data_IF_967883762832
#
_entry.id   IF_967883762832
#
_cell.length_a   1.000
_cell.length_b   1.000
_cell.length_c   1.000
_cell.angle_alpha   90.00
_cell.angle_beta   90.00
_cell.angle_gamma   90.00
#
_symmetry.space_group_name_H-M   'P 1'
#
loop_
_entity.id
_entity.type
_entity.pdbx_description
1 polymer ?
#
# COMPACT_ATOMS: atom_id res chain seq x y z
N UNK A 1 -20.26 4.26 -8.73
CA UNK A 1 -19.82 4.73 -7.16
C UNK A 1 -20.26 3.12 -6.65
N UNK A 2 -19.46 2.81 -5.96
CA UNK A 2 -19.23 1.43 -4.88
C UNK A 2 -19.29 1.51 -3.41
N UNK A 3 -20.50 0.64 -2.76
CA UNK A 3 -20.67 0.72 -1.11
C UNK A 3 -19.92 0.23 -0.62
N UNK A 4 -18.98 0.11 0.68
CA UNK A 4 -18.48 -0.61 1.52
C UNK A 4 -19.15 -1.92 1.67
N UNK A 5 -18.11 -2.92 2.29
CA UNK A 5 -18.63 -3.62 2.38
C UNK A 5 -18.99 -5.16 0.86
N UNK A 6 -18.78 -4.89 -0.12
CA UNK A 6 -19.49 -6.10 -1.36
C UNK A 6 -17.49 -6.60 -1.10
N UNK A 7 -17.66 -7.57 -0.56
CA UNK A 7 -16.12 -8.70 -1.39
C UNK A 7 -16.52 -9.23 -2.10
N UNK A 8 -17.21 -8.70 -3.51
CA UNK A 8 -17.14 -8.23 -4.94
C UNK A 8 -16.06 -7.96 -5.25
N UNK A 9 -15.05 -9.25 -5.92
CA UNK A 9 -14.40 -8.71 -6.65
C UNK A 9 -14.56 -8.98 -8.39
N UNK A 10 -15.11 -7.62 -8.56
CA UNK A 10 -15.66 -7.23 -9.63
C UNK A 10 -14.36 -7.07 -10.35
N UNK A 11 -14.76 -8.17 -11.42
CA UNK A 11 -13.50 -8.10 -13.03
C UNK A 11 -13.00 -6.77 -12.67
N UNK A 12 -11.31 -7.33 -11.80
CA UNK A 12 -10.56 -5.84 -12.44
C UNK A 12 -10.74 -5.24 -13.77
N UNK A 13 -10.76 -3.87 -13.84
CA UNK A 13 -11.59 -2.76 -14.98
C UNK A 13 -10.49 -3.22 -15.64
N UNK A 14 -10.63 -4.71 -16.59
CA UNK A 14 -9.60 -5.12 -18.11
C UNK A 14 -10.29 -4.97 -19.18
N UNK A 15 -11.13 -3.96 -19.01
CA UNK A 15 -12.13 -3.71 -20.41
C UNK A 15 -11.08 -2.34 -21.19
N UNK A 16 -10.22 -1.98 -20.82
CA UNK A 16 -9.49 -1.21 -21.18
C UNK A 16 -7.82 -1.62 -21.19
N UNK A 17 -6.76 -1.68 -21.82
CA UNK A 17 -5.25 -1.74 -21.33
C UNK A 17 -4.70 -0.58 -20.94
N UNK A 18 -3.86 -0.36 -19.76
CA UNK A 18 -3.32 0.86 -19.05
C UNK A 18 -2.29 1.65 -20.37
N UNK A 19 -3.14 2.63 -21.14
CA UNK A 19 -2.21 2.76 -22.42
C UNK A 19 -1.58 3.50 -21.83
N UNK A 20 -1.45 4.89 -21.07
CA UNK A 20 -0.18 5.36 -21.20
C UNK A 20 -0.45 5.98 -19.33
N UNK A 21 0.91 6.56 -18.53
CA UNK A 21 0.13 7.40 -17.41
C UNK A 21 -0.31 8.41 -17.23
N UNK A 22 -0.83 8.93 -18.54
CA UNK A 22 -2.07 10.04 -17.95
C UNK A 22 -2.97 9.56 -18.06
N UNK A 23 -3.83 8.13 -18.16
CA UNK A 23 -4.46 7.66 -18.69
C UNK A 23 -5.42 7.57 -17.34
N UNK A 24 -6.74 7.77 -17.95
CA UNK A 24 -7.75 7.94 -16.94
C UNK A 24 -7.74 6.70 -15.73
N UNK A 25 -7.68 5.61 -16.14
CA UNK A 25 -7.75 4.49 -15.40
C UNK A 25 -6.65 4.82 -14.11
N UNK A 26 -4.78 5.20 -14.50
CA UNK A 26 -4.36 5.11 -13.89
C UNK A 26 -4.19 6.09 -12.49
N UNK A 27 -4.92 7.44 -13.26
CA UNK A 27 -5.12 8.37 -12.13
C UNK A 27 -6.11 8.13 -11.36
N UNK A 28 -7.17 7.00 -11.90
CA UNK A 28 -8.18 6.57 -10.65
C UNK A 28 -7.61 6.15 -9.59
N UNK A 29 -6.82 4.86 -9.92
CA UNK A 29 -6.33 4.24 -9.16
C UNK A 29 -5.62 4.87 -8.34
N UNK A 30 -4.44 5.64 -9.10
CA UNK A 30 -3.46 6.41 -8.15
C UNK A 30 -4.34 7.40 -7.02
N UNK A 31 -5.11 8.11 -7.20
CA UNK A 31 -5.29 9.74 -6.62
C UNK A 31 -6.85 9.46 -5.89
N UNK A 32 -7.92 8.10 -6.34
CA UNK A 32 -8.98 7.90 -5.49
C UNK A 32 -9.07 7.08 -4.92
N UNK A 33 -8.60 5.66 -5.57
CA UNK A 33 -9.12 4.03 -4.88
C UNK A 33 -8.43 3.67 -3.99
N UNK A 34 -6.70 3.88 -4.53
CA UNK A 34 -6.00 2.92 -3.50
C UNK A 34 -5.69 3.81 -2.03
N UNK A 35 -5.61 5.56 -2.19
CA UNK A 35 -5.19 6.33 -1.45
C UNK A 35 -6.71 5.64 -0.29
N UNK A 36 -8.10 5.64 -0.77
CA UNK A 36 -9.11 5.37 -0.13
C UNK A 36 -8.62 4.10 0.79
N UNK A 37 -8.28 2.86 -0.08
CA UNK A 37 -8.48 1.86 0.57
C UNK A 37 -6.96 1.96 1.55
N UNK A 38 -6.33 2.17 1.37
CA UNK A 38 -4.74 2.11 2.69
C UNK A 38 -5.46 3.27 3.48
N UNK A 39 -6.48 4.43 3.36
CA UNK A 39 -6.85 4.92 4.64
C UNK A 39 -7.83 4.24 5.48
N UNK A 40 -9.04 3.41 4.79
CA UNK A 40 -9.48 2.49 5.38
C UNK A 40 -8.89 1.14 6.16
N UNK A 41 -8.09 0.91 5.51
CA UNK A 41 -7.02 -0.51 5.99
C UNK A 41 -6.39 0.33 7.54
N UNK A 42 -5.34 1.54 7.23
CA UNK A 42 -5.38 2.34 8.62
C UNK A 42 -5.88 2.99 9.68
N UNK A 43 -7.17 3.14 9.26
CA UNK A 43 -7.89 3.34 10.38
C UNK A 43 -8.79 2.04 11.36
N UNK A 44 -8.61 0.98 10.16
CA UNK A 44 -8.98 -0.45 10.98
C UNK A 44 -7.79 -0.27 12.14
N UNK A 45 -6.65 -0.56 11.67
CA UNK A 45 -5.44 -0.82 12.76
C UNK A 45 -5.45 0.30 13.59
N UNK A 46 -5.47 1.34 13.45
CA UNK A 46 -5.95 2.40 14.74
C UNK A 46 -6.91 2.04 15.20
N UNK A 47 -8.10 1.53 15.25
CA UNK A 47 -9.47 0.98 15.65
C UNK A 47 -8.66 -0.30 16.80
N UNK A 48 -7.82 -1.07 16.08
CA UNK A 48 -7.27 -2.11 16.77
C UNK A 48 -6.55 -2.05 18.18
N UNK A 49 -5.53 -0.89 17.88
CA UNK A 49 -4.91 -0.29 18.81
C UNK A 49 -5.55 0.64 19.66
N UNK A 50 -6.85 1.04 19.49
CA UNK A 50 -7.95 2.03 20.54
C UNK A 50 -6.74 3.28 20.20
N UNK A 51 -6.70 3.63 19.42
CA UNK A 51 -6.61 4.68 19.11
C UNK A 51 -4.64 5.86 19.97
N UNK A 52 -4.09 4.47 20.13
CA UNK A 52 -3.07 4.50 20.85
C UNK A 52 -1.81 5.56 19.50
N UNK A 53 -1.77 6.50 20.45
CA UNK A 53 -0.56 8.39 20.03
C UNK A 53 0.51 7.12 19.45
N UNK A 54 0.93 6.64 20.22
CA UNK A 54 2.41 5.86 20.33
C UNK A 54 2.67 4.33 19.64
N UNK A 55 1.95 4.17 19.24
CA UNK A 55 1.49 3.13 18.23
C UNK A 55 0.88 3.85 16.59
N UNK A 56 -0.02 4.49 16.65
CA UNK A 56 -0.65 5.08 15.71
C UNK A 56 0.78 5.64 14.81
N UNK A 57 1.32 6.37 15.24
CA UNK A 57 2.91 6.96 14.72
C UNK A 57 3.54 6.19 14.23
N UNK A 58 3.60 4.69 14.11
CA UNK A 58 4.87 3.36 13.95
C UNK A 58 3.90 2.71 12.82
N UNK A 59 2.81 2.73 12.93
CA UNK A 59 1.39 1.90 11.43
C UNK A 59 1.89 2.63 10.22
N UNK A 60 1.98 2.36 9.48
CA UNK A 60 2.55 2.22 7.97
C UNK A 60 1.55 1.07 7.18
N UNK A 61 0.59 1.62 6.66
CA UNK A 61 0.11 1.08 5.48
C UNK A 61 0.53 1.18 3.54
N UNK A 62 0.34 0.05 3.24
CA UNK A 62 1.24 0.06 1.92
C UNK A 62 0.38 -0.43 0.28
N UNK A 63 0.42 0.58 -0.43
CA UNK A 63 -0.35 0.17 -1.94
C UNK A 63 0.61 -0.29 -2.79
N UNK A 64 0.33 -1.06 -3.50
CA UNK A 64 0.91 -1.31 -5.00
C UNK A 64 0.09 -0.56 -6.41
N UNK A 65 0.21 -0.57 -6.99
CA UNK A 65 0.10 0.30 -8.75
C UNK A 65 0.82 -0.72 -9.51
N UNK A 66 0.38 -1.96 -10.13
CA UNK A 66 1.29 -2.49 -10.91
C UNK A 66 0.11 -2.07 -13.04
N UNK A 67 1.19 -1.66 -13.38
CA UNK A 67 0.86 -1.27 -15.06
C UNK A 67 1.07 -2.50 -15.80
N UNK A 68 0.65 -3.41 -15.73
CA UNK A 68 1.26 -4.75 -16.30
C UNK A 68 0.56 -5.26 -18.00
N UNK A 69 0.65 -4.14 -18.86
CA UNK A 69 0.04 -4.35 -20.20
C UNK A 69 0.82 -3.39 -21.10
N UNK A 70 1.45 -2.48 -20.52
CA UNK A 70 2.03 -1.01 -21.57
C UNK A 70 3.12 -0.43 -20.70
N UNK A 71 2.72 -0.30 -19.64
CA UNK A 71 3.79 0.69 -19.03
C UNK A 71 5.38 -0.31 -18.01
N UNK A 72 4.88 -1.58 -17.83
CA UNK A 72 5.50 -2.56 -17.04
C UNK A 72 6.10 -1.88 -15.74
N UNK A 73 5.43 -1.33 -15.25
CA UNK A 73 5.93 -0.51 -14.32
C UNK A 73 5.13 -0.95 -12.76
N UNK A 74 5.92 -0.68 -11.36
CA UNK A 74 5.39 -0.84 -9.80
C UNK A 74 5.52 0.22 -9.41
N UNK A 75 4.36 0.97 -8.64
CA UNK A 75 4.39 2.01 -7.81
C UNK A 75 4.22 1.72 -6.61
N UNK A 76 5.13 2.07 -6.04
CA UNK A 76 5.08 1.62 -4.36
C UNK A 76 4.33 3.36 -3.46
N UNK A 77 3.52 3.27 -2.78
CA UNK A 77 2.64 4.06 -2.18
C UNK A 77 2.32 3.65 -0.52
N UNK A 78 2.73 4.44 0.46
CA UNK A 78 2.85 4.20 1.84
C UNK A 78 2.37 5.51 2.06
N UNK A 79 1.30 4.92 3.35
CA UNK A 79 0.60 6.05 4.02
C UNK A 79 0.70 5.89 5.71
N UNK A 80 1.43 6.96 5.92
CA UNK A 80 1.67 7.05 7.32
C UNK A 80 1.39 8.29 8.46
N UNK A 81 1.43 8.39 9.57
CA UNK A 81 0.89 9.29 10.17
C UNK A 81 1.59 9.52 11.56
N UNK A 82 2.78 10.11 10.77
CA UNK A 82 3.75 11.01 11.95
C UNK A 82 3.75 12.09 12.57
N UNK A 83 2.87 12.46 12.51
CA UNK A 83 2.45 13.59 13.79
C UNK A 83 0.95 13.37 14.74
N UNK A 84 0.32 12.31 14.31
CA UNK A 84 -0.70 11.28 14.79
C UNK A 84 -2.16 12.27 14.02
N UNK A 85 -1.98 13.53 13.48
CA UNK A 85 -3.44 14.03 13.63
C UNK A 85 -3.51 14.38 12.09
N UNK A 86 -2.26 14.04 10.96
CA UNK A 86 -2.26 14.25 9.48
C UNK A 86 -1.81 13.07 9.10
N UNK A 87 -2.52 12.48 8.10
CA UNK A 87 -2.49 11.55 7.22
C UNK A 87 -1.59 11.76 5.75
N UNK A 88 -0.14 11.17 5.72
CA UNK A 88 0.33 11.32 4.65
C UNK A 88 0.62 10.29 3.33
N UNK A 89 0.55 10.67 2.72
CA UNK A 89 0.48 9.77 1.76
C UNK A 89 1.87 9.81 0.46
N UNK A 90 2.58 9.01 0.39
CA UNK A 90 4.16 8.70 -0.14
C UNK A 90 4.06 8.44 -1.08
N UNK A 91 4.93 8.93 -2.47
CA UNK A 91 4.28 8.23 -3.57
C UNK A 91 6.14 7.55 -4.15
N UNK A 92 6.49 6.49 -4.17
CA UNK A 92 7.96 5.96 -4.43
C UNK A 92 8.08 6.02 -5.68
N UNK A 93 9.36 6.38 -6.39
CA UNK A 93 9.46 6.33 -7.92
C UNK A 93 9.12 5.05 -8.47
N UNK A 94 8.72 4.71 -9.88
CA UNK A 94 8.29 4.10 -10.59
C UNK A 94 9.24 3.05 -10.65
N UNK A 95 8.98 1.57 -10.47
CA UNK A 95 9.76 0.21 -10.84
C UNK A 95 9.65 0.24 -12.35
N UNK A 96 10.47 0.07 -13.28
CA UNK A 96 10.42 -0.74 -14.20
C UNK A 96 10.49 -2.28 -14.03
N UNK A 97 9.70 -3.17 -14.84
CA UNK A 97 9.96 -4.44 -14.51
C UNK A 97 10.55 -4.97 -15.67
N UNK A 98 11.60 -5.36 -15.51
CA UNK A 98 12.80 -5.99 -16.86
C UNK A 98 11.95 -6.75 -17.32
N UNK A 99 12.23 -7.23 -18.61
CA UNK A 99 11.70 -8.14 -19.67
C UNK A 99 12.95 -8.90 -20.34
N UNK A 100 14.27 -8.46 -20.12
CA UNK A 100 15.22 -8.79 -20.88
C UNK A 100 16.62 -8.90 -19.64
N UNK A 101 17.50 -10.16 -20.19
CA UNK A 101 18.50 -10.01 -19.01
C UNK A 101 19.76 -9.11 -18.88
N UNK A 102 19.44 -7.68 -19.75
CA UNK A 102 20.45 -6.79 -19.96
C UNK A 102 19.98 -5.75 -19.04
N UNK A 103 18.71 -5.51 -18.51
CA UNK A 103 18.52 -4.88 -17.71
C UNK A 103 17.91 -5.58 -16.04
N UNK A 104 19.13 -6.47 -15.59
CA UNK A 104 18.50 -7.17 -14.16
C UNK A 104 18.96 -6.55 -13.05
N UNK A 105 19.82 -5.12 -13.53
CA UNK A 105 19.96 -3.93 -12.45
C UNK A 105 18.95 -3.76 -12.07
N UNK A 106 17.95 -3.18 -12.65
CA UNK A 106 16.25 -2.56 -12.42
C UNK A 106 15.79 -3.40 -11.76
N UNK A 107 15.79 -5.03 -12.28
CA UNK A 107 15.27 -6.06 -11.70
C UNK A 107 15.96 -6.21 -9.60
N UNK A 108 17.14 -6.16 -9.45
CA UNK A 108 17.32 -5.65 -8.53
C UNK A 108 17.16 -4.09 -7.32
N UNK A 109 17.05 -3.52 -8.43
CA UNK A 109 15.57 -1.82 -7.59
C UNK A 109 14.73 -2.59 -7.19
N UNK A 110 13.87 -3.17 -7.84
CA UNK A 110 12.40 -3.09 -7.84
C UNK A 110 11.79 -4.26 -6.91
N UNK A 111 13.05 -5.29 -6.88
CA UNK A 111 13.34 -6.70 -5.31
C UNK A 111 13.18 -6.09 -4.45
N UNK A 112 14.30 -5.03 -4.15
CA UNK A 112 14.88 -4.15 -3.29
C UNK A 112 13.43 -3.16 -2.85
N UNK A 113 12.91 -2.56 -3.49
CA UNK A 113 11.85 -2.12 -2.88
C UNK A 113 11.03 -2.78 -2.45
N UNK A 114 10.55 -3.96 -3.16
CA UNK A 114 9.58 -5.35 -2.33
C UNK A 114 10.05 -5.13 -1.53
N UNK A 115 10.95 -5.58 -1.05
CA UNK A 115 11.43 -6.26 -0.13
C UNK A 115 11.42 -5.29 1.15
N UNK A 116 11.61 -3.95 1.07
CA UNK A 116 11.49 -3.10 1.48
C UNK A 116 9.98 -2.31 2.29
N UNK A 117 9.26 -2.21 1.60
CA UNK A 117 8.08 -2.59 1.91
C UNK A 117 6.98 -3.77 2.61
N UNK A 118 7.61 -4.95 2.14
CA UNK A 118 7.32 -6.06 2.96
C UNK A 118 8.06 -6.36 4.10
N UNK A 119 9.22 -5.53 4.79
CA UNK A 119 9.65 -4.96 6.26
C UNK A 119 8.70 -3.97 6.40
N UNK A 120 8.40 -3.29 6.10
CA UNK A 120 7.03 -1.98 6.50
C UNK A 120 5.99 -2.46 6.95
N UNK A 121 5.46 -3.99 6.32
CA UNK A 121 3.99 -4.14 6.68
C UNK A 121 4.71 -5.11 8.15
N UNK A 122 5.81 -6.18 8.12
CA UNK A 122 6.45 -6.46 8.93
C UNK A 122 6.17 -6.38 10.45
N UNK A 123 7.24 -4.92 10.32
CA UNK A 123 7.17 -3.91 11.26
C UNK A 123 5.37 -3.21 11.73
N UNK A 124 4.22 -3.36 11.22
CA UNK A 124 3.15 -3.07 11.70
C UNK A 124 2.61 -4.24 12.23
N UNK A 125 3.24 -5.15 11.68
CA UNK A 125 2.45 -6.45 12.28
C UNK A 125 3.09 -7.31 13.62
N UNK A 126 4.45 -6.27 13.98
CA UNK A 126 4.74 -6.64 15.24
C UNK A 126 4.33 -5.94 16.20
N UNK A 127 3.85 -4.73 15.55
CA UNK A 127 3.46 -3.61 16.86
C UNK A 127 2.04 -4.46 17.30
N UNK A 128 1.56 -4.61 16.46
CA UNK A 128 0.24 -5.45 16.92
C UNK A 128 0.23 -6.69 17.34
N UNK A 129 0.70 -7.54 17.00
CA UNK A 129 0.92 -8.63 17.90
C UNK A 129 2.04 -8.73 19.43
N UNK A 130 2.11 -7.31 19.77
CA UNK A 130 3.11 -6.73 20.98
C UNK A 130 1.77 -6.72 21.99
N UNK A 131 0.59 -5.59 21.23
CA UNK A 131 -0.69 -5.64 21.79
C UNK A 131 -1.24 -6.74 22.76
N UNK A 132 -1.45 -7.88 21.63
CA UNK A 132 -2.36 -9.25 21.83
C UNK A 132 -1.57 -9.63 23.22
N UNK A 133 0.01 -9.89 23.73
CA UNK A 133 1.04 -10.09 24.54
C UNK A 133 0.80 -9.40 25.83
N UNK A 134 0.51 -8.26 25.24
CA UNK A 134 0.40 -7.25 26.93
C UNK A 134 -1.15 -7.34 27.30
N UNK A 135 -2.13 -7.44 26.64
CA UNK A 135 -3.50 -7.83 27.21
C UNK A 135 -3.87 -9.00 27.65
N UNK A 136 -3.14 -10.12 27.04
CA UNK A 136 -3.66 -11.79 27.69
C UNK A 136 -2.11 -11.86 29.30
N UNK A 137 -1.43 -10.53 29.91
CA UNK A 137 -1.11 -10.63 30.32
C UNK A 137 -1.86 -9.80 31.82
N UNK A 138 -2.97 -9.10 31.52
CA UNK A 138 -3.45 -8.07 32.87
C UNK A 138 -5.30 -8.94 32.64
N UNK A 139 -4.99 -10.24 32.92
CA UNK A 139 -6.41 -11.21 33.24
C UNK A 139 -5.09 -12.11 34.38
#
# INVERSE_FOLDING_TARGET
>A
MGRRGDAIIRKCSSGRYYERQNATKWLKELGLKLPKMMRDMFVGLCNHTNWDMGKMNKIETIGYIHGGSVLMVLMIMTLDLPAGYIARITKNELYHIPEDIGSFSEAIKLITAVWRSKMRVTRTMRLLHHTEKMMLLVF
#
